data_IF_814592432967
#
_entry.id   IF_814592432967
#
_cell.length_a   1.000
_cell.length_b   1.000
_cell.length_c   1.000
_cell.angle_alpha   90.00
_cell.angle_beta   90.00
_cell.angle_gamma   90.00
#
_symmetry.space_group_name_H-M   'P 1'
#
loop_
_entity.id
_entity.type
_entity.pdbx_description
1 polymer ?
#
# COMPACT_ATOMS: atom_id res chain seq x y z
N UNK A 1 -29.64 4.46 2.72
CA UNK A 1 -29.53 4.08 1.82
C UNK A 1 -30.54 2.37 1.89
N UNK A 2 -31.86 2.05 0.82
CA UNK A 2 -32.50 0.82 0.63
C UNK A 2 -31.83 -0.06 -0.16
N UNK A 3 -31.99 -1.67 0.63
CA UNK A 3 -31.42 -2.39 -0.02
C UNK A 3 -32.37 -2.52 -1.03
N UNK A 4 -31.72 -3.17 -2.44
CA UNK A 4 -32.68 -3.74 -3.48
C UNK A 4 -33.14 -5.01 -3.20
N UNK A 5 -33.58 -5.86 -4.11
CA UNK A 5 -34.46 -7.02 -3.79
C UNK A 5 -33.76 -7.98 -3.57
N UNK A 6 -32.48 -7.99 -3.74
CA UNK A 6 -30.96 -9.25 -3.54
C UNK A 6 -30.46 -8.76 -2.77
N UNK A 7 -30.62 -7.52 -1.72
CA UNK A 7 -30.38 -7.40 -0.66
C UNK A 7 -28.76 -6.53 -0.22
N UNK A 8 -28.67 -5.37 -1.84
CA UNK A 8 -27.75 -5.37 -2.09
C UNK A 8 -27.59 -3.98 -2.23
N UNK A 9 -26.64 -2.75 -1.75
CA UNK A 9 -26.72 -1.50 -1.60
C UNK A 9 -25.50 -0.49 -2.06
N UNK A 10 -25.87 0.42 -2.52
CA UNK A 10 -24.77 1.09 -2.98
C UNK A 10 -24.73 2.53 -3.15
N UNK A 11 -23.92 3.35 -2.90
CA UNK A 11 -23.80 4.96 -2.80
C UNK A 11 -22.55 5.52 -2.99
N UNK A 12 -22.06 6.34 -2.83
CA UNK A 12 -20.93 7.78 -3.11
C UNK A 12 -21.13 8.35 -1.84
N UNK A 13 -19.82 9.07 -1.72
CA UNK A 13 -19.35 10.03 -0.87
C UNK A 13 -18.12 10.53 -1.09
N UNK A 14 -17.98 11.77 -0.79
CA UNK A 14 -17.01 13.08 -0.66
C UNK A 14 -16.36 12.62 0.58
N UNK A 15 -14.93 12.35 0.77
CA UNK A 15 -14.21 12.53 1.70
C UNK A 15 -14.24 13.92 2.18
N UNK A 16 -14.37 14.26 3.69
CA UNK A 16 -13.90 15.64 3.83
C UNK A 16 -12.54 16.03 3.58
N UNK A 17 -11.82 17.15 3.23
CA UNK A 17 -10.36 17.58 2.56
C UNK A 17 -9.90 17.78 3.83
N UNK A 18 -10.99 17.95 5.35
CA UNK A 18 -10.32 19.06 6.35
C UNK A 18 -10.33 17.40 7.73
N UNK A 19 -9.47 17.16 8.73
CA UNK A 19 -9.18 16.31 9.34
C UNK A 19 -7.98 15.33 9.40
N UNK A 20 -8.04 14.19 10.27
CA UNK A 20 -6.49 13.05 10.26
C UNK A 20 -6.88 12.41 9.03
N UNK A 21 -5.87 11.86 8.49
CA UNK A 21 -5.53 10.55 7.62
C UNK A 21 -5.00 9.26 8.76
N UNK A 22 -5.31 8.40 7.55
CA UNK A 22 -5.21 6.97 8.59
C UNK A 22 -6.10 6.26 8.35
N UNK A 23 -6.24 4.99 8.90
CA UNK A 23 -7.52 3.86 8.69
C UNK A 23 -9.21 4.74 9.15
N UNK A 24 -9.42 4.38 8.23
CA UNK A 24 -10.97 4.94 7.90
C UNK A 24 -12.21 3.62 8.27
N UNK A 25 -13.28 3.54 8.34
CA UNK A 25 -14.06 2.23 8.25
C UNK A 25 -15.55 2.90 8.01
N UNK A 26 -15.96 2.32 7.16
CA UNK A 26 -17.22 2.04 6.72
C UNK A 26 -18.20 0.74 7.68
N UNK A 27 -19.06 1.55 8.33
CA UNK A 27 -20.16 1.21 9.27
C UNK A 27 -21.37 0.85 8.60
N UNK A 28 -22.20 -0.44 8.22
CA UNK A 28 -23.54 -0.42 8.30
C UNK A 28 -24.02 -1.01 9.34
N UNK A 29 -25.04 -0.29 9.89
CA UNK A 29 -25.95 0.24 10.94
C UNK A 29 -27.31 -0.67 10.28
N UNK A 30 -28.15 -1.76 10.76
CA UNK A 30 -29.44 -1.80 10.45
C UNK A 30 -30.46 -0.87 11.27
N UNK A 31 -31.24 -0.80 10.94
CA UNK A 31 -32.34 -0.33 11.66
C UNK A 31 -33.30 -0.67 12.42
N UNK A 32 -33.18 -2.12 12.74
CA UNK A 32 -34.11 -2.89 13.80
C UNK A 32 -33.09 -4.03 14.00
N UNK A 33 -32.42 -4.56 13.46
CA UNK A 33 -31.67 -5.38 13.51
C UNK A 33 -30.19 -5.16 13.78
N UNK A 34 -29.09 -5.61 14.58
CA UNK A 34 -27.64 -6.23 14.70
C UNK A 34 -27.07 -6.64 13.41
N UNK A 35 -26.32 -5.80 12.45
CA UNK A 35 -25.53 -6.57 11.75
C UNK A 35 -24.26 -7.55 11.93
N UNK A 36 -24.12 -8.46 11.92
CA UNK A 36 -22.31 -9.00 12.12
C UNK A 36 -21.62 -8.62 11.06
N UNK A 37 -20.36 -8.30 11.13
CA UNK A 37 -19.09 -8.17 10.02
C UNK A 37 -19.57 -6.96 9.37
N UNK A 38 -20.20 -6.42 9.56
CA UNK A 38 -20.80 -4.98 9.27
C UNK A 38 -19.75 -3.66 8.57
N UNK A 39 -18.53 -3.99 8.69
CA UNK A 39 -17.32 -2.97 8.93
C UNK A 39 -16.55 -3.09 7.65
N UNK A 40 -16.52 -2.17 7.20
CA UNK A 40 -15.15 -2.16 5.73
C UNK A 40 -14.21 -1.11 6.19
N UNK A 41 -12.91 -1.63 6.04
CA UNK A 41 -11.76 -0.61 6.45
C UNK A 41 -10.79 -0.13 5.03
N UNK A 42 -10.51 0.89 5.58
CA UNK A 42 -9.80 1.72 4.06
C UNK A 42 -9.07 2.92 4.65
N UNK A 43 -7.84 2.94 3.68
CA UNK A 43 -6.70 4.09 4.25
C UNK A 43 -6.86 5.41 3.70
N UNK A 44 -7.04 6.31 4.03
CA UNK A 44 -7.40 7.92 3.68
C UNK A 44 -5.54 8.41 3.91
N UNK A 45 -5.08 8.84 2.94
CA UNK A 45 -3.23 9.52 2.79
C UNK A 45 -3.67 11.14 2.45
N UNK A 46 -3.00 11.49 2.28
CA UNK A 46 -1.83 12.63 1.30
C UNK A 46 -1.57 12.11 0.69
N UNK A 47 -2.27 12.65 -0.61
CA UNK A 47 -1.75 12.40 -1.86
C UNK A 47 0.00 13.28 -2.46
N UNK A 48 0.87 12.53 -2.23
CA UNK A 48 1.53 13.68 -2.88
C UNK A 48 2.12 12.58 -4.27
N UNK A 49 2.19 13.17 -5.48
CA UNK A 49 2.04 12.68 -6.78
C UNK A 49 4.11 12.73 -7.10
N UNK A 50 3.97 11.00 -6.72
CA UNK A 50 5.42 10.84 -7.01
C UNK A 50 5.56 11.29 -8.32
N UNK A 51 6.97 11.65 -8.71
CA UNK A 51 7.68 12.49 -9.33
C UNK A 51 8.37 11.33 -10.25
N UNK A 52 8.79 9.95 -9.28
CA UNK A 52 9.57 9.11 -10.48
C UNK A 52 8.97 7.61 -9.88
N UNK A 53 9.49 6.63 -9.82
CA UNK A 53 9.49 4.72 -9.26
C UNK A 53 11.09 4.60 -9.39
N UNK A 54 10.75 3.81 -8.12
CA UNK A 54 12.16 2.81 -8.03
C UNK A 54 12.23 1.63 -8.16
N UNK A 55 12.93 0.38 -8.33
CA UNK A 55 12.94 -0.57 -8.46
C UNK A 55 14.35 -1.57 -8.23
N UNK A 56 14.09 -2.43 -7.81
CA UNK A 56 15.68 -3.21 -7.66
C UNK A 56 16.02 -4.23 -8.56
N UNK A 57 16.45 -4.83 -9.75
CA UNK A 57 16.95 -6.21 -10.06
C UNK A 57 16.89 -7.05 -9.19
N UNK A 58 16.05 -8.09 -9.64
CA UNK A 58 16.51 -9.47 -8.83
C UNK A 58 17.34 -9.83 -8.66
N UNK A 59 18.19 -10.64 -7.66
CA UNK A 59 19.31 -10.83 -7.52
C UNK A 59 19.56 -12.37 -7.47
N UNK A 60 19.73 -13.01 -8.63
CA UNK A 60 19.98 -14.30 -9.11
C UNK A 60 20.65 -14.91 -8.64
N UNK A 61 21.99 -14.34 -8.01
CA UNK A 61 23.25 -15.49 -7.40
C UNK A 61 22.51 -15.80 -5.90
N UNK A 62 23.45 -16.77 -5.26
CA UNK A 62 23.53 -17.00 -4.07
C UNK A 62 24.68 -17.06 -3.78
N UNK A 63 24.50 -16.56 -2.28
CA UNK A 63 25.64 -15.98 -1.59
C UNK A 63 25.91 -17.01 -0.22
N UNK A 64 26.99 -17.36 0.24
CA UNK A 64 27.55 -17.31 1.32
C UNK A 64 28.01 -16.45 2.39
N UNK A 65 27.83 -16.49 4.08
CA UNK A 65 28.18 -16.26 4.90
C UNK A 65 29.16 -15.72 4.77
N UNK A 66 30.20 -14.33 4.91
CA UNK A 66 30.94 -13.41 4.30
C UNK A 66 31.00 -12.90 2.86
N UNK A 67 30.35 -12.83 2.01
CA UNK A 67 29.87 -12.90 0.42
C UNK A 67 29.90 -11.29 0.55
N UNK A 68 30.57 -10.26 -0.55
CA UNK A 68 30.04 -9.35 -0.87
C UNK A 68 28.92 -9.14 -1.87
N UNK A 69 27.34 -8.67 -1.72
CA UNK A 69 26.08 -8.91 -1.77
C UNK A 69 26.70 -7.40 -3.15
N UNK A 70 26.21 -7.23 -4.35
CA UNK A 70 25.72 -6.00 -5.51
C UNK A 70 24.17 -6.17 -5.58
N UNK A 71 23.73 -5.06 -5.40
CA UNK A 71 22.35 -4.91 -5.45
C UNK A 71 22.16 -3.51 -6.86
N UNK A 72 21.88 -4.16 -7.68
CA UNK A 72 21.29 -3.13 -8.97
C UNK A 72 19.80 -2.60 -8.64
N UNK A 73 19.71 -1.49 -8.80
CA UNK A 73 18.14 -0.62 -8.75
C UNK A 73 18.01 0.19 -10.09
N UNK A 74 16.84 0.66 -10.33
CA UNK A 74 16.41 1.62 -11.47
C UNK A 74 15.64 2.52 -11.06
N UNK A 75 16.04 4.15 -10.95
CA UNK A 75 15.34 5.44 -10.69
C UNK A 75 14.71 5.83 -12.45
N UNK A 76 13.56 5.76 -12.63
CA UNK A 76 12.56 6.85 -13.61
C UNK A 76 11.89 7.60 -13.68
N UNK A 77 11.90 8.76 -13.46
CA UNK A 77 10.99 9.74 -13.52
C UNK A 77 9.42 9.03 -14.47
N UNK A 78 8.45 9.79 -14.09
CA UNK A 78 7.00 9.35 -14.76
C UNK A 78 7.36 10.13 -15.90
N UNK A 79 7.97 10.87 -16.24
CA UNK A 79 8.19 11.74 -17.48
C UNK A 79 8.79 10.93 -18.78
N UNK A 80 9.43 9.57 -18.30
CA UNK A 80 10.08 8.44 -19.33
C UNK A 80 11.85 8.58 -18.39
N UNK A 81 12.38 10.01 -18.56
CA UNK A 81 13.83 10.20 -17.78
C UNK A 81 14.50 8.90 -17.26
N UNK A 82 15.66 9.07 -16.87
CA UNK A 82 16.35 8.56 -16.05
C UNK A 82 17.06 9.40 -15.16
N UNK A 83 16.62 9.13 -13.78
CA UNK A 83 17.10 10.27 -12.25
C UNK A 83 18.56 9.95 -12.68
N UNK A 84 19.58 11.07 -12.60
CA UNK A 84 20.74 11.40 -12.72
C UNK A 84 20.85 11.77 -11.68
N UNK A 85 22.39 11.58 -10.83
CA UNK A 85 23.19 12.62 -9.60
C UNK A 85 22.02 12.35 -8.50
N UNK A 86 21.43 11.58 -8.23
CA UNK A 86 20.48 11.58 -7.04
C UNK A 86 21.01 10.65 -5.51
N UNK A 87 20.77 11.35 -4.60
CA UNK A 87 21.72 10.85 -3.56
C UNK A 87 20.00 9.28 -3.01
N UNK A 88 21.29 8.30 -3.18
CA UNK A 88 20.82 6.85 -2.49
C UNK A 88 20.50 6.75 -1.49
N UNK A 89 19.15 6.58 -0.46
CA UNK A 89 19.72 6.32 0.83
C UNK A 89 18.49 4.90 0.66
N UNK A 90 19.67 4.18 1.40
CA UNK A 90 19.14 2.59 1.66
C UNK A 90 19.12 1.95 2.58
N UNK A 91 18.65 1.01 3.21
CA UNK A 91 18.20 0.17 4.49
C UNK A 91 18.48 -1.12 3.96
N UNK A 92 19.18 -1.85 4.79
CA UNK A 92 19.83 -2.94 5.05
C UNK A 92 18.81 -3.44 6.28
N UNK A 93 18.14 -4.48 6.08
CA UNK A 93 17.42 -5.50 7.29
C UNK A 93 17.30 -7.02 7.11
N UNK A 94 17.62 -7.90 8.13
CA UNK A 94 17.40 -9.14 8.04
C UNK A 94 15.56 -9.63 7.85
N UNK A 95 14.91 -10.12 7.42
CA UNK A 95 14.07 -10.60 7.23
C UNK A 95 13.93 -12.12 8.37
N UNK A 96 13.85 -12.28 8.94
CA UNK A 96 13.77 -13.96 9.35
C UNK A 96 12.62 -15.17 8.90
N UNK A 97 12.82 -15.71 7.62
CA UNK A 97 11.50 -16.84 7.42
C UNK A 97 11.21 -17.90 8.06
N UNK A 98 10.47 -17.87 8.91
CA UNK A 98 10.36 -19.06 10.06
C UNK A 98 9.47 -20.20 9.18
N UNK A 99 9.73 -21.21 9.08
CA UNK A 99 9.19 -22.39 8.62
C UNK A 99 8.00 -22.66 9.10
N UNK A 100 6.54 -23.15 8.06
CA UNK A 100 5.02 -23.17 8.60
C UNK A 100 5.23 -24.19 9.43
N UNK A 101 5.72 -24.93 9.89
CA UNK A 101 5.75 -26.26 10.92
C UNK A 101 5.59 -25.93 12.23
#
# INVERSE_FOLDING_TARGET
>A
LVTNEYGSVSGEFILPNDGLTGQFRIRLLGKKHTLNNSDTYFSVEEYKRPKFETSFNPVTETFKVNDSVTVKGLAQAYAGSNITDAKVVYRVHRKVEYPRW
#
